data_IF_570303779089
#
_entry.id   IF_570303779089
#
_cell.length_a   1.000
_cell.length_b   1.000
_cell.length_c   1.000
_cell.angle_alpha   90.00
_cell.angle_beta   90.00
_cell.angle_gamma   90.00
#
_symmetry.space_group_name_H-M   'P 1'
#
loop_
_entity.id
_entity.type
_entity.pdbx_description
1 polymer ?
#
# COMPACT_ATOMS: atom_id res chain seq x y z
N UNK A 1 -18.16 17.22 16.86
CA UNK A 1 -17.27 16.47 16.80
C UNK A 1 -17.74 14.62 16.98
N UNK A 2 -18.74 14.60 17.49
CA UNK A 2 -19.10 13.17 18.31
C UNK A 2 -19.81 12.77 16.68
N UNK A 3 -20.12 13.36 16.04
CA UNK A 3 -21.03 12.55 14.67
C UNK A 3 -20.06 12.06 14.01
N UNK A 4 -18.79 12.71 13.41
CA UNK A 4 -18.00 12.72 12.69
C UNK A 4 -17.38 11.46 13.11
N UNK A 5 -17.08 10.99 14.72
CA UNK A 5 -16.44 10.10 14.90
C UNK A 5 -17.04 8.21 14.65
N UNK A 6 -18.23 8.95 14.93
CA UNK A 6 -19.50 7.85 15.12
C UNK A 6 -19.53 7.29 13.65
N UNK A 7 -19.24 8.04 12.29
CA UNK A 7 -19.04 8.13 10.89
C UNK A 7 -18.25 7.22 10.59
N UNK A 8 -17.05 8.01 10.95
CA UNK A 8 -15.35 7.30 10.73
C UNK A 8 -15.26 5.95 11.10
N UNK A 9 -15.68 5.83 12.76
CA UNK A 9 -15.75 4.38 13.33
C UNK A 9 -16.09 3.37 12.02
N UNK A 10 -17.58 3.26 11.93
CA UNK A 10 -19.04 2.71 11.38
C UNK A 10 -18.13 2.14 10.40
N UNK A 11 -17.51 3.33 9.45
CA UNK A 11 -17.13 2.74 8.33
C UNK A 11 -15.95 1.98 8.27
N UNK A 12 -14.75 2.77 8.91
CA UNK A 12 -13.85 2.00 9.26
C UNK A 12 -13.88 0.34 9.43
N UNK A 13 -14.86 0.19 10.35
CA UNK A 13 -15.10 -1.07 10.97
C UNK A 13 -15.65 -2.08 9.85
N UNK A 14 -16.52 -1.17 8.75
CA UNK A 14 -17.32 -2.25 7.88
C UNK A 14 -16.40 -2.55 7.09
N UNK A 15 -15.24 -1.82 6.86
CA UNK A 15 -14.16 -1.99 6.02
C UNK A 15 -12.98 -2.99 6.20
N UNK A 16 -12.88 -3.05 7.66
CA UNK A 16 -12.61 -3.70 8.28
C UNK A 16 -13.11 -5.18 8.53
N UNK A 17 -14.19 -5.19 8.55
CA UNK A 17 -15.20 -6.51 8.58
C UNK A 17 -14.60 -7.08 7.44
N UNK A 18 -15.22 -6.61 6.41
CA UNK A 18 -14.57 -7.02 4.87
C UNK A 18 -13.25 -7.81 4.75
N UNK A 19 -12.21 -6.89 5.17
CA UNK A 19 -10.54 -8.19 5.69
C UNK A 19 -10.71 -9.37 6.32
N UNK A 20 -11.45 -9.65 7.03
CA UNK A 20 -11.89 -10.85 7.88
C UNK A 20 -12.86 -11.53 7.29
N UNK A 21 -13.83 -11.48 6.52
CA UNK A 21 -14.10 -12.35 5.93
C UNK A 21 -14.30 -12.58 4.35
N UNK A 22 -14.66 -13.77 4.37
CA UNK A 22 -14.32 -14.00 2.75
C UNK A 22 -15.27 -13.27 1.77
N UNK A 23 -14.99 -12.68 0.71
CA UNK A 23 -15.73 -11.86 -0.44
C UNK A 23 -16.72 -12.59 -0.51
N UNK A 24 -17.87 -12.29 -1.23
CA UNK A 24 -19.07 -12.99 -1.60
C UNK A 24 -20.00 -11.93 -1.75
N UNK A 25 -21.35 -12.70 -2.42
CA UNK A 25 -22.54 -12.00 -2.65
C UNK A 25 -23.20 -11.05 -1.02
N UNK A 26 -22.60 -12.18 0.03
CA UNK A 26 -23.76 -11.28 1.45
C UNK A 26 -23.34 -10.02 1.54
N UNK A 27 -22.30 -9.70 0.92
CA UNK A 27 -22.01 -8.12 0.96
C UNK A 27 -22.74 -7.00 0.82
N UNK A 28 -23.48 -7.47 -0.74
CA UNK A 28 -24.17 -6.13 -1.05
C UNK A 28 -26.05 -6.79 -0.33
N UNK A 29 -26.20 -7.75 0.33
CA UNK A 29 -27.52 -8.23 1.25
C UNK A 29 -27.06 -7.49 2.61
N UNK A 30 -25.72 -7.65 2.98
CA UNK A 30 -25.59 -7.08 4.27
C UNK A 30 -25.80 -5.47 4.25
N UNK A 31 -25.41 -5.24 3.56
CA UNK A 31 -25.18 -3.04 2.91
C UNK A 31 -27.04 -3.06 2.59
N UNK A 32 -27.46 -3.72 1.86
CA UNK A 32 -28.98 -3.72 1.55
C UNK A 32 -29.61 -3.26 3.37
N UNK A 33 -29.21 -4.59 3.93
CA UNK A 33 -30.19 -5.06 5.13
C UNK A 33 -29.45 -3.59 6.20
N UNK A 34 -28.36 -3.34 5.85
CA UNK A 34 -28.09 -1.97 6.54
C UNK A 34 -28.80 -0.45 6.46
N UNK A 35 -29.32 -0.61 5.07
CA UNK A 35 -29.62 0.87 4.68
C UNK A 35 -31.07 0.73 4.86
N UNK A 36 -31.81 -0.66 4.81
CA UNK A 36 -33.33 -0.78 5.20
C UNK A 36 -33.66 -1.02 6.60
N UNK A 37 -32.50 -1.06 7.51
CA UNK A 37 -32.91 -0.93 8.78
C UNK A 37 -32.59 0.42 9.27
N UNK A 38 -31.63 1.34 8.38
CA UNK A 38 -31.53 2.84 8.32
C UNK A 38 -33.27 3.16 8.24
N UNK A 39 -33.97 2.65 6.83
CA UNK A 39 -34.88 3.19 6.44
C UNK A 39 -35.97 3.12 7.29
N UNK A 40 -36.07 1.80 8.02
CA UNK A 40 -37.10 1.36 9.21
C UNK A 40 -36.79 2.34 10.55
N UNK A 41 -35.62 3.12 10.58
CA UNK A 41 -35.35 4.02 11.77
C UNK A 41 -36.16 5.30 11.51
N UNK A 42 -36.45 5.38 10.19
CA UNK A 42 -37.34 6.75 9.79
C UNK A 42 -38.35 6.47 9.62
N UNK A 43 -39.15 5.82 9.92
CA UNK A 43 -40.79 5.25 9.94
C UNK A 43 -40.80 4.91 11.40
N UNK A 44 -40.19 4.68 12.15
CA UNK A 44 -40.21 4.26 13.78
C UNK A 44 -41.32 5.64 14.70
N UNK A 45 -42.34 5.59 15.00
CA UNK A 45 -42.69 7.18 15.71
C UNK A 45 -42.19 7.13 16.91
N UNK A 46 -41.66 6.00 17.89
CA UNK A 46 -41.36 6.15 19.05
C UNK A 46 -39.69 6.84 18.82
N UNK A 47 -38.78 7.01 17.71
CA UNK A 47 -37.40 7.17 17.67
C UNK A 47 -37.79 9.13 16.90
N UNK A 48 -38.84 9.50 17.26
CA UNK A 48 -39.29 10.85 16.50
C UNK A 48 -39.21 11.64 17.70
N UNK A 49 -39.56 11.08 18.81
CA UNK A 49 -39.42 12.23 20.39
C UNK A 49 -37.41 11.92 20.68
N UNK A 50 -36.62 10.93 20.10
CA UNK A 50 -35.61 11.31 20.64
C UNK A 50 -34.05 12.02 19.09
N UNK A 51 -34.87 12.84 18.96
CA UNK A 51 -33.95 13.28 17.64
C UNK A 51 -32.20 12.80 17.84
N UNK A 52 -31.88 12.88 18.42
CA UNK A 52 -30.79 12.82 18.44
C UNK A 52 -30.20 11.76 18.07
N UNK A 53 -30.88 10.82 18.96
CA UNK A 53 -30.42 9.29 18.69
C UNK A 53 -30.61 8.61 17.51
N UNK A 54 -32.15 9.07 17.03
CA UNK A 54 -32.50 8.73 15.45
C UNK A 54 -31.04 9.02 14.73
N UNK A 55 -30.66 10.53 14.97
CA UNK A 55 -29.70 10.84 13.91
C UNK A 55 -28.09 9.92 13.71
N UNK A 56 -27.67 9.68 14.67
CA UNK A 56 -26.87 8.61 15.23
C UNK A 56 -27.10 7.11 14.48
N UNK A 57 -28.06 6.88 14.86
CA UNK A 57 -28.75 5.61 14.27
C UNK A 57 -28.54 5.61 12.67
N UNK A 58 -28.95 6.72 12.11
CA UNK A 58 -29.01 6.95 10.76
C UNK A 58 -27.52 6.96 10.15
N UNK A 59 -26.71 7.82 10.54
CA UNK A 59 -25.48 7.71 10.79
C UNK A 59 -24.58 6.94 10.41
N UNK A 60 -24.58 6.13 11.52
CA UNK A 60 -24.27 4.95 11.86
C UNK A 60 -24.20 3.75 10.59
N UNK A 61 -25.50 3.79 10.62
CA UNK A 61 -26.12 2.90 9.82
C UNK A 61 -25.67 2.90 8.02
N UNK A 62 -25.84 4.11 7.74
CA UNK A 62 -25.53 4.34 6.52
C UNK A 62 -23.94 4.61 6.27
N UNK A 63 -23.52 4.77 7.08
CA UNK A 63 -22.20 4.92 6.67
C UNK A 63 -21.14 3.60 7.19
N UNK A 64 -21.72 2.47 7.89
CA UNK A 64 -21.87 1.31 7.84
C UNK A 64 -21.81 0.67 6.44
N UNK A 65 -23.07 0.50 5.51
CA UNK A 65 -23.32 0.36 4.25
C UNK A 65 -22.56 0.79 3.30
N UNK A 66 -22.56 2.40 3.46
CA UNK A 66 -21.30 2.71 2.58
C UNK A 66 -19.85 1.93 2.36
N UNK A 67 -19.56 2.14 3.96
CA UNK A 67 -18.00 1.14 4.25
C UNK A 67 -18.24 -0.28 3.36
N UNK A 68 -19.23 -0.47 3.28
CA UNK A 68 -19.17 -2.46 2.56
C UNK A 68 -19.30 -2.01 0.83
N UNK A 69 -19.95 -1.14 0.89
CA UNK A 69 -20.10 -1.00 -0.78
C UNK A 69 -18.53 -0.54 -1.53
N UNK A 70 -18.11 0.52 -0.45
CA UNK A 70 -17.44 1.34 -0.71
C UNK A 70 -16.08 -0.30 -1.29
N UNK A 71 -15.92 -0.36 0.19
CA UNK A 71 -14.14 -2.24 -0.21
C UNK A 71 -14.66 -2.73 -0.67
N UNK A 72 -16.27 -3.26 -1.16
CA UNK A 72 -16.70 -4.59 -2.29
C UNK A 72 -16.09 -3.62 -3.57
N UNK A 73 -16.27 -2.10 -3.81
CA UNK A 73 -16.23 -1.84 -4.89
C UNK A 73 -14.75 -1.71 -5.62
N UNK A 74 -14.23 -1.11 -4.62
CA UNK A 74 -12.60 -1.16 -4.45
C UNK A 74 -11.94 -2.68 -4.89
N UNK A 75 -12.44 -3.77 -3.53
CA UNK A 75 -11.98 -4.98 -4.08
C UNK A 75 -12.26 -5.54 -5.88
N UNK A 76 -13.64 -5.67 -6.10
CA UNK A 76 -13.65 -5.68 -7.77
C UNK A 76 -13.09 -4.71 -8.36
N UNK A 77 -12.66 -3.67 -8.58
CA UNK A 77 -11.90 -2.80 -9.34
C UNK A 77 -9.87 -3.25 -9.33
N UNK A 78 -9.91 -3.24 -7.80
CA UNK A 78 -8.20 -3.82 -7.60
C UNK A 78 -7.93 -4.94 -7.46
N UNK A 79 -8.52 -5.58 -6.46
CA UNK A 79 -8.20 -6.88 -6.02
C UNK A 79 -8.38 -8.09 -7.19
N UNK A 80 -9.54 -8.00 -6.89
CA UNK A 80 -10.58 -8.91 -8.15
C UNK A 80 -9.90 -9.93 -9.33
N UNK A 81 -9.28 -8.49 -10.20
CA UNK A 81 -8.62 -8.72 -11.39
C UNK A 81 -7.69 -9.50 -11.47
N UNK A 82 -6.75 -8.84 -10.21
CA UNK A 82 -5.45 -9.68 -9.77
C UNK A 82 -5.49 -10.95 -9.32
N UNK A 83 -5.77 -11.33 -8.39
CA UNK A 83 -5.89 -12.54 -8.06
C UNK A 83 -6.57 -13.47 -8.90
N UNK A 84 -7.70 -13.20 -9.74
CA UNK A 84 -8.47 -14.33 -10.73
C UNK A 84 -7.38 -15.00 -12.39
N UNK A 85 -5.78 -13.81 -12.20
CA UNK A 85 -5.13 -14.71 -12.69
C UNK A 85 -3.46 -14.91 -11.78
N UNK A 86 -4.14 -15.26 -10.53
CA UNK A 86 -3.11 -15.88 -9.85
C UNK A 86 -3.18 -17.24 -9.73
N UNK A 87 -2.14 -18.48 -10.06
CA UNK A 87 -2.16 -19.59 -10.06
C UNK A 87 -1.47 -19.87 -11.60
N UNK A 88 -1.41 -19.42 -12.44
CA UNK A 88 -1.06 -19.47 -14.01
C UNK A 88 0.11 -18.50 -14.67
N UNK A 89 0.63 -19.37 -15.44
CA UNK A 89 1.47 -18.04 -16.58
C UNK A 89 0.45 -16.81 -17.05
N UNK A 90 0.63 -15.70 -16.51
CA UNK A 90 0.55 -14.81 -17.69
C UNK A 90 1.09 -14.34 -17.91
N UNK A 91 0.80 -13.16 -19.51
CA UNK A 91 1.45 -11.71 -20.07
C UNK A 91 0.64 -10.95 -18.91
N UNK A 92 2.34 -9.69 -18.81
CA UNK A 92 1.54 -8.53 -17.80
C UNK A 92 2.48 -7.42 -18.50
N UNK A 93 1.90 -6.33 -18.62
CA UNK A 93 2.05 -4.85 -18.70
C UNK A 93 2.53 -3.83 -17.50
N UNK A 94 3.35 -3.95 -17.13
CA UNK A 94 3.43 -2.87 -16.04
C UNK A 94 4.12 -1.50 -16.16
N UNK A 95 4.06 -0.57 -14.83
CA UNK A 95 5.37 0.31 -14.77
C UNK A 95 6.00 0.37 -13.27
N UNK A 96 7.31 0.36 -13.38
CA UNK A 96 8.26 0.38 -12.29
C UNK A 96 8.04 1.82 -11.38
N UNK A 97 7.89 1.38 -9.87
CA UNK A 97 7.42 2.20 -9.19
C UNK A 97 8.73 2.63 -8.45
N UNK A 98 9.42 1.75 -8.15
CA UNK A 98 10.52 1.95 -7.33
C UNK A 98 12.19 1.35 -7.80
N UNK A 99 13.36 1.79 -6.80
CA UNK A 99 14.47 0.88 -7.78
C UNK A 99 13.97 -0.55 -7.18
N UNK A 100 14.65 -1.04 -7.89
CA UNK A 100 15.48 -2.63 -7.96
C UNK A 100 16.08 -2.83 -6.62
N UNK A 101 15.95 -3.72 -5.66
CA UNK A 101 15.92 -4.20 -4.40
C UNK A 101 16.63 -5.93 -4.87
N UNK A 102 17.90 -5.79 -4.47
CA UNK A 102 18.55 -7.41 -3.84
C UNK A 102 17.77 -8.06 -2.86
N UNK A 103 17.62 -9.42 -3.47
CA UNK A 103 16.78 -10.43 -2.29
C UNK A 103 18.30 -10.99 -1.62
N UNK A 104 17.79 -11.24 -0.54
CA UNK A 104 18.71 -12.52 0.03
C UNK A 104 18.66 -13.85 -0.52
N UNK A 105 17.95 -14.11 -1.47
CA UNK A 105 18.43 -15.30 -2.64
C UNK A 105 18.97 -15.27 -3.54
N UNK A 106 19.50 -14.04 -3.67
CA UNK A 106 20.53 -13.23 -4.56
C UNK A 106 19.71 -12.93 -5.81
N UNK A 107 18.38 -13.51 -6.05
CA UNK A 107 18.06 -12.69 -6.96
C UNK A 107 17.45 -10.66 -7.03
N UNK A 108 16.72 -10.52 -8.06
CA UNK A 108 16.33 -9.11 -7.77
C UNK A 108 14.81 -8.95 -7.58
N UNK A 109 14.18 -7.86 -6.82
CA UNK A 109 12.44 -7.77 -6.67
C UNK A 109 12.62 -6.06 -6.91
N UNK A 110 11.50 -5.63 -7.86
CA UNK A 110 10.85 -4.71 -8.10
C UNK A 110 9.36 -4.34 -7.74
N UNK A 111 9.31 -3.33 -7.27
CA UNK A 111 7.91 -2.82 -6.64
C UNK A 111 7.04 -2.41 -8.09
N UNK A 112 6.36 -2.65 -9.11
CA UNK A 112 5.53 -2.36 -10.15
C UNK A 112 4.19 -1.97 -10.17
N UNK A 113 3.71 -1.53 -10.83
CA UNK A 113 2.13 -0.88 -11.36
C UNK A 113 1.27 -2.01 -12.35
N UNK A 114 0.01 -2.59 -12.10
CA UNK A 114 0.11 -3.35 -12.99
C UNK A 114 -1.04 -2.33 -14.09
N UNK A 115 -0.83 -2.38 -15.33
CA UNK A 115 -1.73 -1.56 -16.37
C UNK A 115 -2.79 -2.15 -16.41
N UNK A 116 -3.25 -3.30 -15.90
CA UNK A 116 -4.54 -3.74 -16.46
C UNK A 116 -5.44 -4.09 -14.97
N UNK A 117 -5.15 -3.28 -14.13
CA UNK A 117 -5.57 -3.74 -12.60
C UNK A 117 -6.01 -1.96 -12.35
N UNK A 118 -5.75 -1.13 -13.60
CA UNK A 118 -6.10 0.15 -12.51
C UNK A 118 -5.22 0.79 -11.02
N UNK A 119 -4.24 0.55 -11.16
CA UNK A 119 -3.29 1.33 -10.12
C UNK A 119 -2.99 0.19 -9.41
N UNK A 120 -3.37 -1.53 -9.26
CA UNK A 120 -2.83 -2.25 -8.57
C UNK A 120 -1.44 -2.17 -8.58
N UNK A 121 -0.82 -2.71 -7.19
CA UNK A 121 0.80 -2.74 -6.81
C UNK A 121 0.99 -4.53 -7.23
N UNK A 122 2.04 -4.61 -7.74
CA UNK A 122 2.90 -6.14 -7.72
C UNK A 122 4.32 -6.07 -7.50
N UNK A 123 4.80 -7.21 -7.28
CA UNK A 123 6.36 -7.19 -7.09
C UNK A 123 6.85 -8.31 -8.02
N UNK A 124 7.80 -7.96 -8.82
CA UNK A 124 8.52 -8.86 -9.97
C UNK A 124 9.74 -9.25 -9.33
N UNK A 125 9.80 -10.56 -9.47
CA UNK A 125 10.86 -11.45 -9.19
C UNK A 125 11.64 -11.94 -10.64
N UNK A 126 12.76 -11.25 -10.60
CA UNK A 126 14.02 -12.26 -11.36
C UNK A 126 15.25 -12.24 -11.18
N UNK A 127 15.57 -13.32 -11.95
CA UNK A 127 17.11 -13.94 -11.24
C UNK A 127 18.62 -12.98 -12.33
N UNK A 128 18.09 -12.27 -13.03
CA UNK A 128 18.65 -11.40 -14.11
C UNK A 128 19.31 -10.17 -14.00
N UNK A 129 20.68 -10.55 -13.77
CA UNK A 129 21.36 -9.22 -13.38
C UNK A 129 20.99 -7.74 -13.93
N UNK A 130 20.29 -7.53 -14.99
CA UNK A 130 19.58 -6.51 -16.08
C UNK A 130 18.70 -5.84 -15.30
N UNK A 131 17.94 -6.62 -14.55
CA UNK A 131 17.05 -6.08 -13.45
C UNK A 131 17.00 -5.40 -11.99
N UNK A 132 18.52 -5.25 -11.88
CA UNK A 132 19.51 -4.19 -11.05
C UNK A 132 19.68 -2.72 -11.52
N UNK A 133 19.43 -2.66 -13.19
CA UNK A 133 19.41 -1.60 -13.68
C UNK A 133 18.07 -1.04 -14.22
N UNK A 134 16.85 -1.18 -13.56
CA UNK A 134 15.67 -0.41 -14.07
C UNK A 134 15.57 0.59 -13.19
N UNK A 135 14.56 1.76 -13.42
CA UNK A 135 15.38 2.69 -13.42
C UNK A 135 13.17 3.28 -13.27
N UNK A 136 12.73 3.61 -11.92
CA UNK A 136 11.00 4.40 -11.82
C UNK A 136 10.70 4.65 -13.36
N UNK A 137 9.23 4.23 -13.48
CA UNK A 137 8.79 5.23 -14.80
C UNK A 137 9.19 4.26 -15.86
N UNK A 138 9.88 3.72 -16.35
CA UNK A 138 10.04 2.07 -17.18
C UNK A 138 8.96 1.24 -17.21
N UNK A 139 8.71 1.03 -18.47
CA UNK A 139 7.81 0.12 -18.52
C UNK A 139 7.89 -1.14 -18.44
N UNK A 140 7.74 -2.20 -18.63
CA UNK A 140 8.13 -3.70 -18.47
C UNK A 140 7.06 -4.52 -19.20
N UNK A 141 6.89 -5.28 -19.79
CA UNK A 141 6.31 -6.44 -21.06
C UNK A 141 6.78 -7.63 -21.04
N UNK A 142 6.14 -8.66 -20.31
CA UNK A 142 6.59 -10.10 -20.15
C UNK A 142 5.76 -11.21 -19.94
N UNK A 143 6.45 -12.21 -19.66
CA UNK A 143 5.73 -13.51 -19.13
C UNK A 143 5.65 -13.72 -17.81
N UNK A 144 4.91 -14.05 -16.73
CA UNK A 144 5.37 -14.79 -15.31
C UNK A 144 4.37 -15.37 -14.77
N UNK A 145 4.82 -15.97 -14.10
CA UNK A 145 3.94 -16.92 -13.07
C UNK A 145 3.20 -16.06 -11.84
N UNK A 146 1.80 -16.13 -11.96
CA UNK A 146 1.34 -14.81 -10.72
C UNK A 146 1.05 -15.55 -9.36
N UNK A 147 1.56 -15.32 -8.27
CA UNK A 147 1.10 -15.88 -7.10
C UNK A 147 0.24 -14.96 -6.25
N UNK A 148 -0.75 -14.88 -5.83
CA UNK A 148 -1.25 -14.36 -4.87
C UNK A 148 -0.50 -13.80 -3.32
N UNK A 149 -0.44 -12.66 -3.43
CA UNK A 149 0.70 -12.30 -1.79
C UNK A 149 -0.18 -12.23 -0.64
N UNK A 150 -1.32 -12.65 -0.80
CA UNK A 150 -2.12 -12.96 0.48
C UNK A 150 -1.95 -14.44 0.87
N UNK A 151 -1.46 -15.44 -0.08
CA UNK A 151 -1.15 -16.82 0.48
C UNK A 151 0.51 -17.17 1.22
N UNK A 152 0.93 -15.99 1.20
CA UNK A 152 2.43 -15.93 1.40
C UNK A 152 2.16 -15.94 3.04
N UNK A 153 3.23 -16.86 3.75
CA UNK A 153 3.10 -16.79 5.09
C UNK A 153 3.03 -15.11 5.82
N UNK A 154 2.02 -15.96 6.87
CA UNK A 154 1.50 -14.74 7.95
C UNK A 154 1.85 -13.54 8.20
N UNK A 155 3.34 -13.21 8.09
CA UNK A 155 4.04 -12.30 8.72
C UNK A 155 3.86 -11.13 7.57
N UNK A 156 4.41 -12.04 6.11
CA UNK A 156 4.68 -11.16 5.24
C UNK A 156 3.47 -10.92 4.55
N UNK A 157 2.07 -11.36 4.22
CA UNK A 157 0.78 -11.10 4.44
C UNK A 157 0.36 -9.58 4.74
N UNK A 158 0.71 -9.59 5.98
CA UNK A 158 0.17 -7.97 6.40
C UNK A 158 1.42 -6.92 6.13
N UNK A 159 2.30 -7.14 5.17
CA UNK A 159 2.96 -6.16 4.75
C UNK A 159 3.42 -5.95 3.49
N UNK A 160 2.85 -6.72 2.38
CA UNK A 160 2.36 -6.76 1.25
C UNK A 160 1.14 -6.08 0.75
N UNK A 161 -0.02 -6.34 1.06
CA UNK A 161 -1.32 -5.65 1.47
C UNK A 161 -1.32 -5.00 1.77
N UNK A 162 -0.79 -4.20 2.74
CA UNK A 162 -0.43 -2.82 3.52
C UNK A 162 0.23 -2.17 2.68
N UNK A 163 1.16 -2.16 1.58
CA UNK A 163 1.90 -1.37 0.75
C UNK A 163 0.90 -1.42 -0.20
N UNK A 164 -0.42 -2.03 -0.74
CA UNK A 164 -0.95 -2.18 -2.04
C UNK A 164 -0.45 -3.48 -2.99
N UNK A 165 -0.01 -4.16 -2.37
CA UNK A 165 0.52 -5.06 -3.65
C UNK A 165 -0.35 -6.30 -3.18
N UNK A 166 -0.61 -6.68 -4.12
CA UNK A 166 -1.63 -7.98 -4.23
C UNK A 166 -1.10 -8.80 -5.20
N UNK A 167 -0.15 -9.06 -5.62
CA UNK A 167 0.38 -9.82 -6.78
C UNK A 167 1.73 -10.14 -6.40
N UNK A 168 2.58 -11.54 -6.64
CA UNK A 168 3.73 -11.52 -7.16
C UNK A 168 3.97 -12.22 -7.79
N UNK A 169 4.77 -11.99 -9.16
CA UNK A 169 4.95 -12.04 -10.44
C UNK A 169 6.61 -12.58 -10.35
N UNK A 170 6.82 -14.09 -10.44
CA UNK A 170 7.89 -14.43 -11.17
C UNK A 170 8.23 -14.68 -12.48
N UNK A 171 9.06 -13.48 -12.66
CA UNK A 171 9.96 -14.04 -14.22
C UNK A 171 10.93 -14.64 -14.66
N UNK A 172 10.68 -16.07 -15.41
CA UNK A 172 11.34 -16.85 -15.75
C UNK A 172 12.70 -16.45 -16.24
N UNK A 173 12.30 -15.61 -17.64
CA UNK A 173 13.30 -15.02 -18.32
C UNK A 173 12.68 -12.95 -18.21
N UNK A 174 13.83 -12.32 -18.75
CA UNK A 174 13.86 -10.46 -18.36
C UNK A 174 13.15 -10.12 -19.34
N UNK A 175 12.14 -9.69 -18.59
CA UNK A 175 10.86 -8.95 -19.08
C UNK A 175 11.54 -7.42 -20.01
N UNK A 176 10.85 -7.39 -21.02
CA UNK A 176 11.07 -6.39 -22.41
C UNK A 176 10.95 -5.01 -21.56
N UNK A 177 12.00 -4.22 -21.43
CA UNK A 177 12.39 -3.20 -20.80
C UNK A 177 11.74 -1.91 -21.65
N UNK A 178 10.82 -1.29 -21.81
CA UNK A 178 10.96 0.45 -22.13
C UNK A 178 10.68 1.63 -21.85
N UNK A 179 11.25 2.27 -22.30
CA UNK A 179 12.01 3.93 -21.48
C UNK A 179 10.63 4.43 -21.00
N UNK A 180 9.49 4.45 -21.01
CA UNK A 180 7.91 4.33 -20.52
C UNK A 180 7.68 6.35 -20.09
N UNK A 181 7.79 6.50 -18.83
CA UNK A 181 7.84 7.55 -18.46
C UNK A 181 9.16 7.76 -17.23
N UNK A 182 10.27 7.31 -17.74
CA UNK A 182 11.32 7.44 -16.53
C UNK A 182 11.77 8.81 -16.43
N UNK A 183 11.27 9.65 -17.35
CA UNK A 183 12.14 11.28 -17.37
C UNK A 183 10.66 11.77 -16.66
N UNK A 184 9.51 11.38 -15.71
CA UNK A 184 8.50 12.51 -15.46
C UNK A 184 8.96 12.92 -13.94
N UNK A 185 8.18 13.92 -13.73
CA UNK A 185 8.67 14.49 -12.28
C UNK A 185 7.72 13.83 -11.69
N UNK A 186 6.78 12.69 -11.52
CA UNK A 186 6.09 11.91 -10.76
C UNK A 186 7.00 11.39 -10.24
N UNK A 187 8.21 10.86 -10.72
CA UNK A 187 9.20 9.89 -10.22
C UNK A 187 10.57 10.64 -9.40
N UNK A 188 10.61 12.20 -9.59
CA UNK A 188 11.01 12.66 -8.62
C UNK A 188 11.57 12.39 -7.17
N UNK A 189 10.32 11.75 -6.34
CA UNK A 189 10.93 11.70 -5.14
C UNK A 189 11.69 9.93 -5.29
N UNK A 190 11.78 9.70 -5.52
CA UNK A 190 12.21 8.09 -5.92
C UNK A 190 13.80 8.03 -5.97
N UNK A 191 13.66 9.00 -7.67
CA UNK A 191 15.28 9.67 -7.62
C UNK A 191 15.69 10.43 -6.52
N UNK A 192 15.27 11.74 -6.03
CA UNK A 192 15.69 12.24 -4.96
C UNK A 192 16.48 11.74 -3.68
N UNK A 193 15.88 10.44 -3.61
CA UNK A 193 15.41 9.45 -2.50
C UNK A 193 17.04 8.43 -2.85
N UNK A 194 17.19 7.89 -3.41
CA UNK A 194 18.29 7.53 -4.40
C UNK A 194 19.36 8.61 -4.42
N UNK A 195 19.92 9.36 -4.80
CA UNK A 195 20.61 10.71 -4.70
C UNK A 195 21.37 10.69 -3.31
N UNK A 196 20.07 10.48 -2.43
CA UNK A 196 20.29 10.85 -0.40
C UNK A 196 21.30 9.82 -0.44
N UNK A 197 20.34 8.59 -0.15
CA UNK A 197 21.27 7.07 -0.36
C UNK A 197 22.50 6.94 -0.62
N UNK A 198 22.85 7.59 -1.98
CA UNK A 198 24.09 7.61 -2.71
C UNK A 198 25.03 8.34 -2.09
N UNK A 199 24.74 9.83 -1.54
CA UNK A 199 25.75 10.68 -1.32
C UNK A 199 25.62 10.79 0.45
N UNK A 200 25.06 10.13 0.78
CA UNK A 200 24.98 10.11 2.33
C UNK A 200 26.61 9.58 2.75
N UNK A 201 26.77 7.99 2.70
CA UNK A 201 28.16 7.71 2.67
C UNK A 201 28.93 8.37 2.19
N UNK A 202 28.93 9.41 1.14
CA UNK A 202 30.20 9.89 0.78
C UNK A 202 30.94 11.40 1.39
N UNK A 203 30.07 11.66 1.99
CA UNK A 203 29.47 13.04 2.90
C UNK A 203 30.01 12.80 3.98
N UNK A 204 29.73 11.28 5.04
CA UNK A 204 30.05 10.92 6.70
C UNK A 204 30.74 9.65 6.13
N UNK A 205 31.72 9.12 6.36
CA UNK A 205 33.04 8.43 6.43
C UNK A 205 32.31 7.32 7.44
N UNK A 206 31.86 7.36 8.82
CA UNK A 206 31.24 6.66 9.56
C UNK A 206 30.27 6.27 9.13
N UNK A 207 30.52 4.64 9.05
CA UNK A 207 29.10 3.72 8.55
C UNK A 207 27.86 3.85 9.17
N UNK A 208 28.15 3.89 10.62
CA UNK A 208 27.08 4.43 11.93
C UNK A 208 26.41 5.70 11.65
N UNK A 209 27.25 6.47 11.60
CA UNK A 209 26.62 7.61 11.08
C UNK A 209 25.71 7.89 10.15
N UNK A 210 26.46 7.24 8.90
CA UNK A 210 25.07 7.26 7.89
C UNK A 210 24.67 6.30 7.96
N UNK A 211 24.44 5.39 8.11
CA UNK A 211 23.21 4.27 8.77
C UNK A 211 22.20 5.30 8.98
N UNK A 212 22.65 5.64 10.47
CA UNK A 212 21.75 6.77 11.54
C UNK A 212 20.95 7.43 10.15
N UNK A 213 21.92 8.37 9.41
CA UNK A 213 21.04 9.53 8.73
C UNK A 213 20.19 9.05 7.95
N UNK A 214 20.71 7.35 7.39
CA UNK A 214 19.59 7.02 6.43
C UNK A 214 18.42 6.63 6.78
N UNK A 215 18.42 6.66 8.09
CA UNK A 215 17.27 5.99 8.53
C UNK A 215 15.88 6.81 8.98
N UNK A 216 16.65 8.43 9.42
CA UNK A 216 16.33 8.96 9.64
C UNK A 216 15.38 9.99 8.50
N UNK A 217 16.62 9.75 7.54
CA UNK A 217 16.04 10.98 6.40
C UNK A 217 15.06 9.75 5.43
N UNK A 218 15.63 8.84 5.13
CA UNK A 218 14.59 7.78 4.52
C UNK A 218 14.18 7.10 4.69
N UNK A 219 14.10 6.57 6.13
CA UNK A 219 13.46 5.31 6.98
C UNK A 219 13.88 3.91 6.36
N UNK A 220 15.21 4.47 6.11
CA UNK A 220 15.99 3.04 5.54
C UNK A 220 16.82 2.54 6.25
N UNK A 221 16.83 1.56 7.34
CA UNK A 221 17.14 1.24 8.48
C UNK A 221 17.98 -0.48 8.26
N UNK A 222 18.16 -0.03 6.62
CA UNK A 222 19.29 -1.10 6.05
C UNK A 222 21.12 -0.92 7.02
N UNK A 223 20.81 0.08 7.15
CA UNK A 223 22.17 0.37 7.52
C UNK A 223 22.60 0.61 9.07
N UNK A 224 21.39 0.20 10.08
CA UNK A 224 21.28 0.57 11.52
C UNK A 224 21.60 -1.65 11.85
N UNK A 225 22.93 -1.53 12.88
CA UNK A 225 23.16 -2.99 13.57
C UNK A 225 21.98 -3.18 14.36
N UNK A 226 21.63 -5.00 14.47
CA UNK A 226 20.83 -5.19 15.80
C UNK A 226 21.13 -4.58 16.79
N UNK A 227 22.42 -4.99 17.35
CA UNK A 227 23.07 -4.11 18.94
C UNK A 227 22.75 -2.63 18.90
N UNK A 228 22.63 -1.42 17.48
CA UNK A 228 21.93 -0.53 17.93
C UNK A 228 20.42 -0.49 17.88
N UNK A 229 19.73 -1.50 17.23
CA UNK A 229 18.27 -1.05 17.44
C UNK A 229 18.16 -1.32 18.71
N UNK A 230 18.53 -2.46 19.32
CA UNK A 230 18.28 -2.66 20.72
C UNK A 230 18.67 -1.79 21.84
N UNK A 231 19.79 -0.89 21.87
CA UNK A 231 20.06 0.28 22.22
C UNK A 231 19.05 1.15 22.05
N UNK A 232 18.51 1.65 21.06
CA UNK A 232 17.50 2.44 20.78
C UNK A 232 16.30 2.29 21.44
N UNK A 233 16.03 0.71 21.41
CA UNK A 233 14.28 -0.18 22.45
C UNK A 233 14.84 0.18 23.60
N UNK A 234 15.96 0.22 24.09
CA UNK A 234 15.92 0.16 25.81
C UNK A 234 15.85 1.62 25.97
N UNK A 235 16.39 2.56 25.43
CA UNK A 235 16.44 3.55 25.61
C UNK A 235 14.93 4.13 25.39
N UNK A 236 14.36 3.90 24.91
CA UNK A 236 13.13 4.32 24.62
C UNK A 236 12.93 5.39 23.13
N UNK A 237 13.59 5.51 22.68
CA UNK A 237 13.70 6.20 21.48
C UNK A 237 13.65 5.70 20.01
N UNK A 238 13.59 4.59 20.13
CA UNK A 238 13.03 3.83 18.74
C UNK A 238 11.85 4.54 18.08
N UNK A 239 11.50 5.15 18.72
CA UNK A 239 10.13 5.76 18.15
C UNK A 239 10.78 6.97 17.07
N UNK A 240 11.19 7.77 17.39
CA UNK A 240 12.16 9.11 16.45
C UNK A 240 12.38 8.26 14.99
N UNK A 241 13.10 7.23 14.88
CA UNK A 241 12.92 6.40 13.23
C UNK A 241 11.34 6.34 12.88
N UNK A 242 10.20 6.20 13.35
CA UNK A 242 8.94 6.02 12.59
C UNK A 242 8.48 6.94 12.42
N UNK A 243 8.41 8.40 13.35
CA UNK A 243 8.38 9.62 12.94
C UNK A 243 8.87 10.37 11.86
N UNK A 244 9.71 10.25 11.66
CA UNK A 244 11.19 11.09 10.41
C UNK A 244 10.87 10.26 9.18
N UNK A 245 10.46 9.48 8.81
CA UNK A 245 10.28 8.75 7.56
C UNK A 245 8.52 9.54 7.46
N UNK A 246 7.59 9.36 8.12
CA UNK A 246 6.26 9.69 7.80
C UNK A 246 6.05 11.29 7.57
N UNK A 247 7.15 12.55 8.34
CA UNK A 247 7.35 13.58 8.05
C UNK A 247 8.07 14.28 6.60
N UNK A 248 9.13 13.44 6.29
CA UNK A 248 9.57 13.66 4.92
C UNK A 248 8.42 13.22 4.00
N UNK A 249 8.13 11.98 3.98
CA UNK A 249 6.75 11.40 2.99
C UNK A 249 5.90 12.45 3.12
N UNK A 250 5.60 13.01 4.14
CA UNK A 250 4.40 13.67 3.69
C UNK A 250 4.40 15.27 3.44
N UNK A 251 5.65 15.82 3.97
CA UNK A 251 6.43 16.91 3.34
C UNK A 251 6.91 17.12 1.77
N UNK A 252 7.45 15.74 1.59
CA UNK A 252 7.27 15.04 -0.18
C UNK A 252 5.87 15.55 -0.90
N UNK A 253 5.09 14.72 -0.62
CA UNK A 253 3.49 14.78 -1.23
C UNK A 253 2.91 15.96 -0.83
N UNK A 254 2.97 16.88 0.17
CA UNK A 254 2.72 18.61 -0.01
C UNK A 254 3.30 19.61 -1.10
N UNK A 255 4.64 19.29 -1.28
CA UNK A 255 5.56 19.82 -1.87
C UNK A 255 4.88 19.37 -3.55
N UNK A 256 4.96 18.31 -4.18
CA UNK A 256 4.35 17.63 -5.21
C UNK A 256 2.96 18.34 -5.29
N UNK A 257 2.24 18.51 -4.24
CA UNK A 257 0.48 19.01 -4.07
C UNK A 257 0.52 20.25 -4.44
N UNK A 258 1.70 21.29 -3.98
CA UNK A 258 1.55 22.44 -4.45
C UNK A 258 2.65 22.68 -5.60
N UNK A 259 3.06 21.86 -6.39
CA UNK A 259 3.65 21.71 -7.93
C UNK A 259 2.55 21.81 -8.40
N UNK A 260 1.22 21.06 -8.29
CA UNK A 260 -0.17 20.05 -9.23
C UNK A 260 -0.88 21.08 -9.44
N UNK A 261 -0.94 22.15 -8.40
CA UNK A 261 -1.94 23.75 -8.52
C UNK A 261 -1.25 24.56 -9.45
#
# INVERSE_FOLDING_TARGET
MRSLAAIAFSFSAAILLLGLLPAGSWIFWAAGLLAAAGGCVLLLPRLRARRRLRAYLLLILFAASAGLLYGRGWSAIISDPVQEKCGENHLFSTTVCDWPERTDSGGWRVTVRLTEARGAKAVCYAKDEEMGGLEPGQALLGSAYWQDASEISSKELTTFTSRGVFALLYCEEMPSVTQGQAGSLRYLPQRLEKAFREKIPQVWNDPTVAGLLQAELLGDRSGISEEMSDEFSEAGVSHLFAVSGLRLGLLGRLVILGLMV
#
